data_IF_709143239352
#
_entry.id   IF_709143239352
#
_cell.length_a   1.000
_cell.length_b   1.000
_cell.length_c   1.000
_cell.angle_alpha   90.00
_cell.angle_beta   90.00
_cell.angle_gamma   90.00
#
_symmetry.space_group_name_H-M   'P 1'
#
loop_
_entity.id
_entity.type
_entity.pdbx_description
1 polymer ?
#
# COMPACT_ATOMS: atom_id res chain seq x y z
N UNK A 1 -12.87 -38.12 -22.29
CA UNK A 1 -11.66 -37.30 -21.54
C UNK A 1 -12.17 -36.15 -23.00
N UNK A 2 -12.96 -35.27 -22.83
CA UNK A 2 -13.31 -34.31 -23.75
C UNK A 2 -12.37 -33.30 -23.56
N UNK A 3 -11.28 -33.36 -24.70
CA UNK A 3 -10.11 -32.26 -25.00
C UNK A 3 -11.30 -30.85 -25.58
N UNK A 4 -11.06 -29.87 -23.99
CA UNK A 4 -11.79 -28.67 -24.41
C UNK A 4 -11.02 -27.52 -25.26
N UNK A 5 -10.66 -27.83 -26.66
CA UNK A 5 -9.66 -26.99 -27.45
C UNK A 5 -11.36 -25.86 -27.48
N UNK A 6 -11.06 -24.95 -26.46
CA UNK A 6 -12.03 -23.56 -26.89
C UNK A 6 -12.98 -23.32 -25.26
N UNK A 7 -12.51 -23.96 -24.31
CA UNK A 7 -13.50 -24.08 -22.86
C UNK A 7 -13.24 -23.18 -22.28
N UNK A 8 -13.72 -22.07 -21.07
CA UNK A 8 -13.14 -21.77 -20.75
C UNK A 8 -12.58 -22.68 -18.94
N UNK A 9 -11.14 -21.93 -18.42
CA UNK A 9 -11.05 -23.05 -17.04
C UNK A 9 -11.73 -22.88 -16.11
N UNK A 10 -12.46 -23.81 -15.62
CA UNK A 10 -13.19 -24.01 -14.29
C UNK A 10 -12.49 -24.92 -13.46
N UNK A 11 -11.73 -24.14 -12.16
CA UNK A 11 -11.16 -25.05 -11.40
C UNK A 11 -11.57 -26.08 -10.34
N UNK A 12 -11.03 -27.13 -9.95
CA UNK A 12 -11.81 -27.97 -8.81
C UNK A 12 -11.78 -27.79 -8.01
N UNK A 13 -12.82 -27.40 -6.71
CA UNK A 13 -13.25 -27.73 -5.61
C UNK A 13 -12.17 -26.81 -4.74
N UNK A 14 -11.92 -25.86 -4.11
CA UNK A 14 -11.16 -25.45 -3.17
C UNK A 14 -10.81 -25.03 -1.78
N UNK A 15 -10.28 -25.37 -1.17
CA UNK A 15 -10.50 -25.02 0.66
C UNK A 15 -9.97 -23.63 0.90
N UNK A 16 -9.19 -23.08 0.27
CA UNK A 16 -8.54 -21.77 0.27
C UNK A 16 -10.01 -20.76 0.92
N UNK A 17 -10.80 -20.79 0.53
CA UNK A 17 -12.14 -19.88 0.78
C UNK A 17 -12.49 -19.74 2.13
N UNK A 18 -12.81 -21.25 2.18
CA UNK A 18 -13.06 -21.05 3.90
C UNK A 18 -11.93 -20.96 5.38
N UNK A 19 -10.79 -20.89 4.51
CA UNK A 19 -9.66 -21.08 5.45
C UNK A 19 -9.46 -19.37 5.54
N UNK A 20 -9.61 -19.17 3.94
CA UNK A 20 -9.16 -17.17 4.38
C UNK A 20 -10.73 -17.06 5.19
N UNK A 21 -11.82 -17.41 5.15
CA UNK A 21 -12.73 -16.78 5.99
C UNK A 21 -12.46 -16.84 7.43
N UNK A 22 -12.24 -18.02 7.76
CA UNK A 22 -11.66 -18.09 9.02
C UNK A 22 -10.47 -17.24 9.65
N UNK A 23 -9.78 -17.28 8.57
CA UNK A 23 -8.18 -16.37 8.77
C UNK A 23 -8.85 -14.88 8.98
N UNK A 24 -9.57 -14.27 8.33
CA UNK A 24 -10.09 -12.53 8.76
C UNK A 24 -11.00 -12.94 9.47
N UNK A 25 -12.33 -13.58 10.13
CA UNK A 25 -12.48 -13.94 11.24
C UNK A 25 -11.88 -13.38 12.56
N UNK A 26 -10.92 -14.23 12.60
CA UNK A 26 -9.70 -14.69 13.60
C UNK A 26 -9.05 -13.20 13.44
N UNK A 27 -8.54 -12.38 12.56
CA UNK A 27 -8.08 -11.21 12.22
C UNK A 27 -8.57 -10.17 12.79
N UNK A 28 -9.85 -9.88 12.86
CA UNK A 28 -11.14 -8.87 13.20
C UNK A 28 -11.26 -9.28 14.09
N UNK A 29 -11.86 -10.44 14.44
CA UNK A 29 -11.73 -10.57 16.18
C UNK A 29 -10.64 -10.26 16.96
N UNK A 30 -9.82 -10.74 16.95
CA UNK A 30 -8.14 -10.48 17.75
C UNK A 30 -7.95 -9.07 17.89
N UNK A 31 -8.13 -8.14 16.92
CA UNK A 31 -8.18 -7.13 16.73
C UNK A 31 -9.02 -6.47 17.68
N UNK A 32 -10.73 -6.51 17.83
CA UNK A 32 -11.43 -6.24 18.63
C UNK A 32 -10.79 -6.51 19.75
N UNK A 33 -10.44 -7.94 20.38
CA UNK A 33 -10.26 -8.07 21.37
C UNK A 33 -9.00 -7.46 21.92
N UNK A 34 -7.98 -7.33 21.22
CA UNK A 34 -6.72 -6.07 21.06
C UNK A 34 -7.40 -4.82 22.28
N UNK A 35 -8.21 -4.38 21.10
CA UNK A 35 -8.41 -2.74 20.99
C UNK A 35 -9.11 -2.67 22.29
N UNK A 36 -10.15 -3.47 23.09
CA UNK A 36 -11.06 -4.25 24.17
C UNK A 36 -10.01 -4.36 25.58
N UNK A 37 -8.91 -4.87 25.27
CA UNK A 37 -8.02 -5.79 26.45
C UNK A 37 -8.55 -6.80 27.10
N UNK A 38 -8.80 -7.14 26.25
CA UNK A 38 -9.33 -8.82 26.05
C UNK A 38 -8.27 -10.03 26.28
N UNK A 39 -7.66 -10.47 26.95
CA UNK A 39 -6.63 -11.12 27.89
C UNK A 39 -6.50 -12.43 26.84
N UNK A 40 -7.44 -12.41 25.85
CA UNK A 40 -6.98 -13.65 25.08
C UNK A 40 -6.77 -13.15 23.43
N UNK A 41 -6.41 -11.75 23.17
CA UNK A 41 -6.45 -11.30 22.26
C UNK A 41 -4.86 -11.79 21.73
N UNK A 42 -3.99 -11.77 22.56
CA UNK A 42 -2.42 -12.61 21.76
C UNK A 42 -2.74 -13.58 21.28
N UNK A 43 -3.66 -14.95 21.46
CA UNK A 43 -3.71 -16.02 21.07
C UNK A 43 -4.47 -16.25 20.00
N UNK A 44 -5.63 -15.45 19.73
CA UNK A 44 -6.29 -14.76 18.44
C UNK A 44 -5.67 -14.67 17.68
N UNK A 45 -5.11 -13.15 17.69
CA UNK A 45 -4.15 -12.60 16.40
C UNK A 45 -2.98 -13.45 15.99
N UNK A 46 -2.44 -14.54 17.22
CA UNK A 46 -1.20 -15.47 16.75
C UNK A 46 -1.86 -16.38 16.05
N UNK A 47 -3.28 -16.90 15.86
CA UNK A 47 -3.56 -18.31 15.31
C UNK A 47 -4.12 -17.16 13.87
N UNK A 48 -4.68 -16.04 13.96
CA UNK A 48 -5.16 -15.33 12.57
C UNK A 48 -3.61 -15.17 11.96
N UNK A 49 -2.74 -14.67 12.27
CA UNK A 49 -1.39 -14.74 11.23
C UNK A 49 -1.53 -16.09 11.04
N UNK A 50 -0.72 -17.05 11.42
CA UNK A 50 -0.37 -18.10 11.21
C UNK A 50 -1.42 -18.68 10.10
N UNK A 51 -2.93 -18.64 9.93
CA UNK A 51 -3.79 -18.93 9.11
C UNK A 51 -3.35 -18.08 7.80
N UNK A 52 -3.43 -16.89 8.38
CA UNK A 52 -2.99 -16.07 7.06
C UNK A 52 -1.81 -16.05 6.19
N UNK A 53 -0.63 -16.47 6.82
CA UNK A 53 0.38 -16.73 5.70
C UNK A 53 0.02 -18.69 5.70
N UNK A 54 -0.26 -19.05 6.15
CA UNK A 54 -0.51 -20.49 5.62
C UNK A 54 -1.67 -20.68 4.36
N UNK A 55 -2.79 -20.06 4.20
CA UNK A 55 -3.62 -19.82 3.37
C UNK A 55 -2.90 -18.98 1.81
N UNK A 56 -2.61 -17.76 2.08
CA UNK A 56 -1.25 -16.66 0.97
C UNK A 56 -0.63 -18.04 0.32
N UNK A 57 0.04 -18.87 1.20
CA UNK A 57 1.26 -19.45 0.32
C UNK A 57 0.63 -20.46 -0.27
N UNK A 58 -0.17 -20.95 0.62
CA UNK A 58 -1.37 -22.63 -0.11
C UNK A 58 -1.89 -22.54 -1.46
N UNK A 59 -2.38 -21.34 -1.62
CA UNK A 59 -3.28 -20.46 -2.75
C UNK A 59 -2.79 -19.76 -3.92
N UNK A 60 -1.75 -19.25 -3.30
CA UNK A 60 -0.51 -19.04 -4.47
C UNK A 60 0.40 -19.93 -4.97
N UNK A 61 0.58 -20.87 -4.05
CA UNK A 61 1.25 -21.92 -4.73
C UNK A 61 0.46 -23.27 -5.68
N UNK A 62 -0.67 -22.90 -5.56
CA UNK A 62 -1.52 -23.66 -6.10
C UNK A 62 -2.14 -23.35 -7.22
N UNK A 63 -2.25 -21.65 -7.25
CA UNK A 63 -2.45 -21.20 -8.74
C UNK A 63 -1.25 -21.13 -9.89
N UNK A 64 -0.11 -20.82 -8.76
CA UNK A 64 0.92 -21.10 -9.74
C UNK A 64 1.37 -22.53 -10.25
N UNK A 65 1.28 -23.55 -9.75
CA UNK A 65 1.18 -24.45 -10.13
C UNK A 65 -0.07 -25.09 -11.61
N UNK A 66 -1.12 -24.79 -11.26
CA UNK A 66 -2.09 -24.06 -12.14
C UNK A 66 -1.86 -23.79 -13.83
N UNK A 67 -0.78 -22.70 -13.14
CA UNK A 67 -0.53 -22.09 -14.60
C UNK A 67 0.94 -22.70 -15.14
N UNK A 68 1.49 -23.87 -14.33
CA UNK A 68 2.69 -24.00 -14.91
C UNK A 68 2.20 -25.30 -15.67
N UNK A 69 1.10 -25.76 -15.44
CA UNK A 69 0.22 -27.27 -15.93
C UNK A 69 -0.27 -26.87 -17.49
N UNK A 70 -0.38 -25.44 -17.86
CA UNK A 70 -0.64 -25.46 -19.16
C UNK A 70 -2.09 -25.50 -19.52
N UNK A 71 -3.16 -24.98 -18.09
CA UNK A 71 -4.41 -24.98 -17.84
C UNK A 71 -5.21 -23.45 -18.38
N UNK A 72 -4.16 -22.64 -18.78
CA UNK A 72 -4.71 -21.28 -18.70
C UNK A 72 -4.71 -20.78 -19.89
N UNK A 73 -5.78 -20.72 -20.54
CA UNK A 73 -5.98 -20.35 -22.15
C UNK A 73 -6.06 -18.63 -22.08
N UNK A 74 -6.08 -18.43 -23.35
CA UNK A 74 -6.30 -16.93 -23.64
C UNK A 74 -7.83 -16.07 -23.08
N UNK A 75 -8.66 -16.87 -22.86
CA UNK A 75 -9.72 -16.34 -22.23
C UNK A 75 -9.42 -16.50 -20.82
N UNK A 76 -8.44 -17.17 -19.92
CA UNK A 76 -8.51 -17.04 -18.57
C UNK A 76 -7.50 -15.81 -18.47
N UNK A 77 -6.51 -15.80 -19.11
CA UNK A 77 -5.74 -14.40 -19.29
C UNK A 77 -5.84 -12.79 -19.25
N UNK A 78 -6.77 -12.93 -19.99
CA UNK A 78 -8.00 -11.59 -20.53
C UNK A 78 -8.59 -11.29 -19.20
N UNK A 79 -9.49 -12.51 -18.64
CA UNK A 79 -10.06 -12.02 -16.86
C UNK A 79 -8.88 -12.11 -16.00
N UNK A 80 -7.73 -12.59 -16.12
CA UNK A 80 -7.01 -12.23 -14.86
C UNK A 80 -6.39 -10.51 -14.91
N UNK A 81 -6.15 -10.28 -16.41
CA UNK A 81 -5.87 -8.62 -16.57
C UNK A 81 -6.96 -7.74 -16.12
N UNK A 82 -7.89 -8.38 -16.48
CA UNK A 82 -9.20 -7.59 -16.26
C UNK A 82 -9.44 -7.35 -14.79
N UNK A 83 -9.16 -8.31 -13.85
CA UNK A 83 -9.25 -8.40 -12.51
C UNK A 83 -8.15 -7.72 -12.08
N UNK A 84 -7.45 -8.09 -12.32
CA UNK A 84 -6.02 -7.38 -11.57
C UNK A 84 -6.09 -5.49 -12.24
N UNK A 85 -6.44 -5.34 -13.23
CA UNK A 85 -7.38 -3.94 -13.73
C UNK A 85 -7.98 -3.50 -12.42
N UNK A 86 -9.11 -3.95 -12.26
CA UNK A 86 -10.12 -3.84 -11.13
C UNK A 86 -9.90 -3.52 -9.98
N UNK A 87 -8.73 -4.47 -9.59
CA UNK A 87 -8.30 -4.51 -8.04
C UNK A 87 -7.48 -3.51 -8.01
N UNK A 88 -6.39 -2.58 -8.94
CA UNK A 88 -6.04 -1.60 -8.86
C UNK A 88 -6.52 -0.39 -8.69
N UNK A 89 -7.79 -0.18 -9.59
CA UNK A 89 -9.04 0.71 -9.65
C UNK A 89 -9.56 0.91 -8.23
N UNK A 90 -10.14 -0.54 -7.68
CA UNK A 90 -10.29 -0.36 -6.18
C UNK A 90 -9.24 0.63 -5.09
N UNK A 91 -8.04 0.12 -4.99
CA UNK A 91 -6.63 0.68 -4.45
C UNK A 91 -6.46 1.67 -4.39
N UNK A 92 -6.93 2.61 -6.05
CA UNK A 92 -7.12 3.86 -6.28
C UNK A 92 -7.99 4.40 -5.74
N UNK A 93 -8.98 4.18 -5.68
CA UNK A 93 -10.21 4.66 -5.12
C UNK A 93 -10.22 4.85 -3.52
N UNK A 94 -9.35 3.81 -2.93
CA UNK A 94 -8.82 3.71 -1.68
C UNK A 94 -8.24 5.08 -1.36
N UNK A 95 -7.10 5.28 -1.92
CA UNK A 95 -6.48 6.28 -1.26
C UNK A 95 -7.22 7.55 -1.90
N UNK A 96 -8.09 7.68 -3.05
CA UNK A 96 -8.55 8.79 -3.06
C UNK A 96 -9.35 9.51 -2.01
N UNK A 97 -10.34 8.20 -0.58
CA UNK A 97 -11.03 8.28 -0.08
C UNK A 97 -9.89 9.61 1.11
N UNK A 98 -8.74 8.73 1.23
CA UNK A 98 -8.04 9.50 2.02
C UNK A 98 -7.42 10.69 1.89
N UNK A 99 -6.87 10.80 0.17
CA UNK A 99 -6.44 12.82 -0.21
C UNK A 99 -8.15 13.02 -0.65
N UNK A 100 -8.96 12.80 -0.66
CA UNK A 100 -10.12 13.69 -0.62
C UNK A 100 -10.50 14.17 0.74
N UNK A 101 -10.48 13.45 2.18
CA UNK A 101 -10.31 13.88 3.25
C UNK A 101 -9.05 15.03 4.26
N UNK A 102 -7.62 14.85 3.63
CA UNK A 102 -6.95 15.70 3.43
C UNK A 102 -7.09 16.99 2.89
N UNK A 103 -7.78 16.82 1.55
CA UNK A 103 -8.18 17.86 0.55
C UNK A 103 -9.29 18.66 1.53
N UNK A 104 -10.38 17.94 1.79
CA UNK A 104 -11.61 18.48 2.60
C UNK A 104 -11.12 19.56 4.02
N UNK A 105 -10.39 19.05 5.01
CA UNK A 105 -9.84 19.38 6.25
C UNK A 105 -8.84 20.60 5.85
N UNK A 106 -7.99 20.63 4.80
CA UNK A 106 -7.63 21.35 4.19
C UNK A 106 -7.96 22.88 3.58
N UNK A 107 -8.65 22.53 2.70
CA UNK A 107 -9.58 23.98 2.20
C UNK A 107 -10.85 24.40 2.90
N UNK A 108 -11.80 23.17 3.01
CA UNK A 108 -13.33 23.76 4.00
C UNK A 108 -13.17 23.98 5.49
N UNK A 109 -13.12 22.45 5.52
CA UNK A 109 -13.57 22.28 7.51
C UNK A 109 -12.20 23.37 8.55
N UNK A 110 -11.09 23.25 8.04
CA UNK A 110 -10.36 24.11 8.70
C UNK A 110 -10.46 25.89 8.97
N UNK A 111 -10.46 25.99 7.13
CA UNK A 111 -10.94 27.62 7.04
C UNK A 111 -11.80 28.26 8.10
N UNK A 112 -13.15 27.51 7.86
CA UNK A 112 -14.70 27.30 8.32
C UNK A 112 -14.18 27.52 9.97
N UNK A 113 -13.54 26.59 10.16
CA UNK A 113 -13.35 26.70 12.40
C UNK A 113 -12.33 28.19 12.26
N UNK A 114 -11.29 28.31 11.15
CA UNK A 114 -10.89 30.04 11.12
C UNK A 114 -11.86 30.71 11.17
N UNK A 115 -12.65 30.86 10.78
CA UNK A 115 -13.78 31.89 10.75
C UNK A 115 -14.79 32.25 9.71
N UNK A 116 -14.18 31.67 8.42
CA UNK A 116 -14.42 31.51 6.89
C UNK A 116 -16.25 31.49 7.02
N UNK A 117 -16.41 31.89 6.31
CA UNK A 117 -18.44 32.07 5.91
C UNK A 117 -19.05 31.55 6.49
N UNK A 118 -19.76 30.30 7.07
CA UNK A 118 -20.87 29.60 7.84
C UNK A 118 -20.01 29.57 9.46
N UNK A 119 -18.57 29.64 9.64
CA UNK A 119 -17.87 29.26 10.49
C UNK A 119 -17.64 30.68 11.52
N UNK A 120 -17.88 31.51 11.03
CA UNK A 120 -17.41 33.24 11.44
C UNK A 120 -18.30 33.47 12.73
N UNK A 121 -19.49 33.35 13.23
CA UNK A 121 -20.23 33.36 14.42
C UNK A 121 -19.41 32.11 15.61
N UNK A 122 -18.87 30.85 14.83
CA UNK A 122 -18.50 29.65 16.24
C UNK A 122 -17.29 30.23 16.66
N UNK A 123 -16.26 30.91 15.69
CA UNK A 123 -14.69 31.93 15.68
C UNK A 123 -15.08 32.64 16.36
N UNK A 124 -15.88 33.76 16.26
CA UNK A 124 -15.94 34.89 17.13
C UNK A 124 -16.14 34.62 18.13
N UNK A 125 -17.46 33.94 18.31
CA UNK A 125 -17.74 33.87 20.13
C UNK A 125 -17.48 32.60 20.87
N UNK A 126 -16.67 31.41 19.96
CA UNK A 126 -16.44 30.22 21.03
C UNK A 126 -15.13 30.03 21.19
N UNK A 127 -14.55 30.63 19.79
CA UNK A 127 -12.74 30.02 19.65
C UNK A 127 -12.13 31.34 18.98
N UNK A 128 -12.36 32.54 19.57
CA UNK A 128 -11.98 33.80 18.53
C UNK A 128 -9.86 33.87 18.78
N UNK A 129 -9.48 33.14 19.33
CA UNK A 129 -8.32 32.78 19.01
C UNK A 129 -7.54 31.94 18.38
N UNK A 130 -8.29 31.63 17.74
CA UNK A 130 -8.43 29.98 16.72
C UNK A 130 -8.03 30.79 15.77
N UNK A 131 -6.88 31.14 15.02
CA UNK A 131 -6.40 30.75 13.80
C UNK A 131 -5.80 30.24 13.15
N UNK A 132 -6.58 29.75 11.72
CA UNK A 132 -6.09 28.21 11.17
C UNK A 132 -5.33 28.80 10.32
N UNK A 133 -4.46 27.70 10.43
CA UNK A 133 -2.76 27.68 9.36
C UNK A 133 -3.15 25.88 9.45
N UNK A 134 -1.97 25.78 7.83
CA UNK A 134 -1.82 24.52 7.45
C UNK A 134 -0.25 24.51 7.37
N UNK A 135 0.32 23.72 7.64
CA UNK A 135 0.38 22.31 8.87
C UNK A 135 -0.19 22.75 10.38
N UNK A 136 -1.28 22.57 10.90
CA UNK A 136 -1.63 22.96 12.33
C UNK A 136 -0.37 22.12 12.99
N UNK A 137 0.30 23.28 14.00
CA UNK A 137 1.37 23.12 14.99
C UNK A 137 0.61 23.52 16.28
N UNK A 138 -0.14 24.69 16.10
CA UNK A 138 -0.89 24.74 17.62
C UNK A 138 -1.97 24.51 17.61
N UNK A 139 -2.53 24.31 18.80
CA UNK A 139 -4.01 23.62 19.21
C UNK A 139 -4.69 24.96 20.56
N UNK A 140 -6.04 25.20 20.24
CA UNK A 140 -6.28 26.10 21.60
C UNK A 140 -6.17 25.04 22.99
N UNK A 141 -6.39 25.94 23.46
CA UNK A 141 -6.13 25.54 25.13
C UNK A 141 -7.24 24.04 25.57
N UNK A 142 -6.72 23.28 26.61
CA UNK A 142 -7.37 21.87 26.92
C UNK A 142 -7.55 21.13 25.69
N UNK A 143 -6.97 21.13 24.50
CA UNK A 143 -6.62 20.09 23.90
C UNK A 143 -6.63 18.90 24.20
N UNK A 144 -6.79 17.36 23.72
CA UNK A 144 -6.56 16.10 23.66
C UNK A 144 -5.11 15.66 22.75
N UNK A 145 -4.94 16.51 21.95
CA UNK A 145 -3.61 16.60 21.07
C UNK A 145 -2.65 16.63 20.94
N UNK A 146 -1.66 16.49 21.01
CA UNK A 146 -0.44 16.39 20.98
C UNK A 146 0.53 17.52 19.70
N UNK A 147 0.57 18.64 19.99
CA UNK A 147 0.72 19.93 19.16
C UNK A 147 2.53 19.20 18.90
N UNK A 148 2.79 19.29 17.39
CA UNK A 148 3.61 18.74 16.85
C UNK A 148 4.70 20.19 16.78
N UNK A 149 6.64 19.87 17.35
CA UNK A 149 7.23 21.05 17.12
C UNK A 149 7.83 21.56 16.21
N UNK A 150 7.26 20.40 14.76
CA UNK A 150 8.01 20.62 13.48
C UNK A 150 6.84 19.93 12.52
N UNK A 151 7.75 19.84 10.73
CA UNK A 151 6.99 19.53 10.05
C UNK A 151 7.74 18.65 9.37
N UNK A 152 8.07 17.63 8.72
CA UNK A 152 8.53 16.74 7.71
C UNK A 152 9.18 17.54 6.37
N UNK A 153 10.08 18.16 5.84
CA UNK A 153 10.13 18.90 4.93
C UNK A 153 10.16 18.29 3.68
N UNK A 154 9.55 18.59 2.49
CA UNK A 154 9.87 18.01 1.15
C UNK A 154 11.24 17.53 0.81
N UNK A 155 12.39 18.40 0.91
CA UNK A 155 13.25 18.41 0.45
C UNK A 155 14.13 17.83 1.43
N UNK A 156 14.54 16.68 1.39
CA UNK A 156 15.58 15.97 2.17
C UNK A 156 15.38 14.09 1.92
N UNK A 157 14.60 13.73 3.47
CA UNK A 157 14.53 11.92 2.91
C UNK A 157 13.30 11.83 1.86
N UNK A 158 12.25 12.81 1.92
CA UNK A 158 11.13 12.53 1.02
C UNK A 158 11.75 12.35 -0.42
N UNK A 159 12.13 13.46 -0.54
CA UNK A 159 12.95 13.53 -2.33
C UNK A 159 13.67 12.50 -2.36
N UNK A 160 14.79 12.26 -1.43
CA UNK A 160 15.05 10.74 -1.77
C UNK A 160 14.46 9.54 -2.14
N UNK A 161 13.40 9.89 -1.03
CA UNK A 161 12.68 8.53 -1.37
C UNK A 161 11.73 7.99 -2.80
N UNK A 162 11.21 9.51 -3.28
CA UNK A 162 10.82 10.15 -4.40
C UNK A 162 11.69 9.17 -5.47
N UNK A 163 12.80 9.48 -5.05
CA UNK A 163 14.44 9.12 -6.19
C UNK A 163 14.52 7.97 -6.76
N UNK A 164 14.55 7.19 -5.35
CA UNK A 164 14.58 5.44 -5.45
C UNK A 164 13.36 4.48 -5.83
N UNK A 165 12.02 5.42 -5.46
CA UNK A 165 10.72 4.49 -6.05
C UNK A 165 10.80 4.64 -7.53
N UNK A 166 11.49 6.00 -8.18
CA UNK A 166 11.28 6.29 -9.59
C UNK A 166 12.80 5.66 -10.33
N UNK A 167 13.81 5.29 -9.82
CA UNK A 167 14.56 4.58 -10.26
C UNK A 167 14.07 3.05 -10.19
N UNK A 168 13.07 2.80 -9.28
CA UNK A 168 12.84 0.99 -8.96
C UNK A 168 11.71 0.91 -10.00
N UNK A 169 11.29 2.10 -10.55
CA UNK A 169 10.36 1.73 -11.79
C UNK A 169 10.91 1.72 -12.66
N UNK A 170 12.30 2.48 -12.92
CA UNK A 170 12.99 2.09 -14.38
C UNK A 170 13.51 0.47 -14.36
N UNK A 171 13.80 0.49 -13.05
CA UNK A 171 14.79 -0.98 -13.12
C UNK A 171 13.37 -2.36 -13.26
N UNK A 172 12.35 -1.97 -12.98
CA UNK A 172 10.86 -3.17 -13.26
C UNK A 172 10.88 -3.07 -14.70
N UNK A 173 11.21 -1.83 -15.29
CA UNK A 173 10.83 -1.81 -16.69
C UNK A 173 11.67 -2.51 -17.65
N UNK A 174 13.25 -2.22 -17.33
CA UNK A 174 14.18 -2.93 -17.59
C UNK A 174 14.35 -4.34 -17.54
N UNK A 175 13.79 -4.98 -16.28
CA UNK A 175 13.01 -6.32 -16.09
C UNK A 175 12.45 -6.66 -17.55
N UNK A 176 11.12 -6.33 -17.43
CA UNK A 176 10.15 -6.45 -18.43
C UNK A 176 10.78 -6.59 -19.94
N UNK A 177 11.56 -5.18 -20.17
CA UNK A 177 12.47 -5.70 -21.54
C UNK A 177 13.23 -7.05 -21.26
N UNK A 178 13.60 -7.07 -20.44
CA UNK A 178 15.01 -8.52 -20.71
C UNK A 178 13.77 -9.72 -20.58
N UNK A 179 12.99 -9.94 -20.22
CA UNK A 179 11.90 -10.95 -19.70
C UNK A 179 11.57 -11.19 -21.55
N UNK A 180 11.22 -9.99 -21.96
CA UNK A 180 10.83 -9.93 -23.25
C UNK A 180 11.65 -10.76 -24.50
N UNK A 181 12.95 -10.29 -23.95
CA UNK A 181 13.97 -10.57 -24.77
C UNK A 181 14.27 -12.16 -24.91
N UNK A 182 14.29 -12.82 -23.45
CA UNK A 182 13.83 -14.02 -23.42
C UNK A 182 15.47 -14.18 -22.44
N UNK A 183 15.91 -13.15 -21.80
CA UNK A 183 17.50 -12.87 -21.35
C UNK A 183 17.47 -13.17 -19.58
N UNK A 184 17.06 -14.00 -19.50
CA UNK A 184 17.10 -14.51 -18.02
C UNK A 184 18.08 -13.97 -16.86
N UNK A 185 19.21 -13.97 -16.87
CA UNK A 185 20.07 -12.57 -15.78
C UNK A 185 20.07 -11.90 -15.71
N UNK A 186 19.75 -10.65 -17.00
CA UNK A 186 19.57 -9.65 -16.96
C UNK A 186 17.87 -9.36 -16.17
N UNK A 187 16.95 -10.06 -16.79
CA UNK A 187 15.62 -10.50 -15.86
C UNK A 187 15.67 -10.70 -14.52
N UNK A 188 16.61 -11.35 -13.71
CA UNK A 188 16.64 -11.43 -12.50
C UNK A 188 17.18 -10.52 -11.77
N UNK A 189 18.53 -10.19 -12.38
CA UNK A 189 19.27 -8.85 -11.55
C UNK A 189 18.72 -7.65 -11.78
N UNK A 190 17.58 -6.90 -12.41
CA UNK A 190 16.63 -5.68 -12.71
C UNK A 190 15.46 -5.88 -11.75
N UNK A 191 15.14 -7.18 -11.40
CA UNK A 191 14.46 -7.84 -10.36
C UNK A 191 14.69 -7.23 -9.17
N UNK A 192 16.02 -8.10 -8.61
CA UNK A 192 16.53 -7.61 -7.16
C UNK A 192 16.98 -6.73 -7.19
N UNK A 193 17.36 -5.63 -8.38
CA UNK A 193 17.87 -3.85 -7.80
C UNK A 193 16.27 -3.52 -7.50
N UNK A 194 15.32 -3.03 -7.98
CA UNK A 194 14.28 -3.41 -7.81
C UNK A 194 13.61 -3.84 -6.32
N UNK A 195 13.79 -4.69 -6.27
CA UNK A 195 13.16 -5.25 -4.36
C UNK A 195 14.56 -4.47 -3.43
N UNK A 196 15.94 -4.12 -3.75
CA UNK A 196 16.71 -3.58 -3.08
C UNK A 196 15.99 -2.38 -3.07
N UNK A 197 15.79 -2.03 -4.24
CA UNK A 197 15.09 -0.37 -3.83
C UNK A 197 14.42 -0.16 -2.96
N UNK A 198 13.05 -0.75 -3.28
CA UNK A 198 11.60 -1.32 -2.74
C UNK A 198 12.19 -1.79 -0.84
N UNK A 199 13.26 -2.01 -0.48
CA UNK A 199 13.74 -2.74 1.02
C UNK A 199 14.54 -1.07 1.57
N UNK A 200 14.67 -0.12 0.50
CA UNK A 200 15.87 0.43 1.02
C UNK A 200 14.72 1.82 1.19
N UNK A 201 13.64 1.64 0.43
CA UNK A 201 12.47 2.58 0.43
C UNK A 201 11.67 2.96 2.13
N UNK A 202 11.62 1.45 2.66
CA UNK A 202 10.91 1.07 3.30
C UNK A 202 11.99 1.28 4.41
N UNK A 203 13.07 1.04 4.62
CA UNK A 203 13.99 1.19 5.50
C UNK A 203 14.25 2.78 5.90
N UNK A 204 14.21 3.40 4.63
CA UNK A 204 14.22 5.20 5.11
C UNK A 204 12.77 5.40 5.60
N UNK A 205 11.96 5.16 4.94
CA UNK A 205 10.42 5.32 5.37
C UNK A 205 10.39 5.23 6.76
N UNK A 206 11.14 4.65 7.40
CA UNK A 206 11.22 4.03 8.80
C UNK A 206 11.90 4.97 10.18
N UNK A 207 13.10 5.21 8.81
CA UNK A 207 13.76 6.37 9.85
C UNK A 207 12.98 7.92 9.74
N UNK A 208 12.43 8.34 9.18
CA UNK A 208 11.61 9.02 8.99
C UNK A 208 10.56 9.44 9.88
N UNK A 209 9.61 8.25 9.95
CA UNK A 209 9.11 7.81 11.11
C UNK A 209 9.09 8.05 12.68
N UNK A 210 11.02 7.70 12.89
CA UNK A 210 11.47 7.63 14.11
C UNK A 210 11.88 8.82 14.11
N UNK A 211 12.33 9.89 13.02
CA UNK A 211 12.86 11.34 13.71
C UNK A 211 11.11 12.08 13.90
N UNK A 212 10.17 11.50 13.16
CA UNK A 212 8.79 12.34 13.16
C UNK A 212 7.93 12.36 14.94
N UNK A 213 8.67 10.96 15.47
CA UNK A 213 7.79 10.75 16.29
C UNK A 213 8.50 11.24 17.64
N UNK A 214 10.19 11.15 17.96
CA UNK A 214 10.87 11.10 18.53
C UNK A 214 11.25 12.67 18.59
N UNK A 215 11.82 13.43 17.68
CA UNK A 215 12.22 14.63 17.15
C UNK A 215 11.42 15.96 17.30
N UNK A 216 10.27 15.25 16.98
CA UNK A 216 9.18 16.77 15.62
C UNK A 216 7.85 16.39 17.15
N UNK A 217 7.88 15.18 17.53
CA UNK A 217 6.52 15.25 18.32
C UNK A 217 5.25 14.92 17.51
N UNK A 218 5.12 14.42 16.45
CA UNK A 218 4.32 14.44 15.35
C UNK A 218 4.39 12.57 15.23
N UNK A 219 2.88 12.29 15.61
CA UNK A 219 2.63 11.60 16.15
C UNK A 219 0.86 11.33 15.39
N UNK A 220 0.38 10.17 15.67
CA UNK A 220 -0.99 10.23 15.40
C UNK A 220 -1.86 10.64 16.16
N UNK A 221 -1.61 11.29 17.30
CA UNK A 221 -2.15 11.82 18.29
C UNK A 221 -2.01 13.42 18.00
N UNK A 222 -1.27 13.94 16.87
CA UNK A 222 -1.16 15.56 16.60
C UNK A 222 -2.56 15.90 15.40
N UNK A 223 -3.49 15.87 16.06
CA UNK A 223 -4.78 16.12 15.31
C UNK A 223 -4.63 15.79 13.89
N UNK A 224 -5.11 16.86 13.43
CA UNK A 224 -5.87 16.23 12.19
C UNK A 224 -4.32 15.65 10.77
N UNK A 225 -3.33 16.99 11.08
CA UNK A 225 -2.07 16.85 10.37
C UNK A 225 -1.74 15.06 10.54
N UNK A 226 -1.04 15.31 11.65
CA UNK A 226 -0.33 13.97 12.18
C UNK A 226 -1.56 12.78 11.61
N UNK A 227 -2.91 12.80 11.70
CA UNK A 227 -3.59 11.42 11.53
C UNK A 227 -3.62 11.19 9.81
N UNK A 228 -4.01 12.45 9.40
CA UNK A 228 -3.80 12.42 7.39
C UNK A 228 -2.60 12.01 7.00
N UNK A 229 -1.55 12.62 8.06
CA UNK A 229 0.18 12.47 7.63
C UNK A 229 0.25 10.97 7.50
N UNK A 230 0.15 10.83 8.44
CA UNK A 230 0.72 8.67 8.82
C UNK A 230 -0.24 7.67 8.44
N UNK A 231 -1.70 7.90 8.08
CA UNK A 231 -2.83 7.48 7.32
C UNK A 231 -2.45 7.08 6.22
N UNK A 232 -2.19 8.25 5.73
CA UNK A 232 -1.86 7.93 3.85
C UNK A 232 -0.45 7.41 3.71
N UNK A 233 0.48 8.28 4.43
CA UNK A 233 1.88 7.69 4.17
C UNK A 233 2.23 6.25 4.78
N UNK A 234 1.57 5.60 5.67
CA UNK A 234 1.72 4.72 6.52
C UNK A 234 0.52 3.24 5.51
N UNK A 235 -0.03 3.88 4.77
CA UNK A 235 -0.87 3.00 4.05
C UNK A 235 -0.12 2.69 3.04
N UNK A 236 0.25 3.72 2.05
CA UNK A 236 1.43 3.42 1.10
C UNK A 236 3.01 2.84 1.58
N UNK A 237 3.23 3.17 2.43
CA UNK A 237 4.49 1.94 3.02
C UNK A 237 4.04 0.52 2.91
N UNK A 238 2.89 0.33 3.46
CA UNK A 238 1.94 -0.95 3.49
C UNK A 238 2.38 -1.48 2.00
N UNK A 239 1.78 -0.66 1.21
CA UNK A 239 1.49 -1.52 -0.50
C UNK A 239 2.83 -1.63 -0.82
N UNK A 240 3.88 -0.65 -0.56
CA UNK A 240 5.30 -0.30 -0.88
C UNK A 240 5.68 -2.35 -0.57
N UNK A 241 5.49 -2.49 0.92
CA UNK A 241 6.24 -4.09 1.64
C UNK A 241 5.43 -4.53 0.50
N UNK A 242 4.02 -5.05 0.31
CA UNK A 242 3.49 -5.87 -0.27
C UNK A 242 3.87 -6.09 -1.59
N UNK A 243 4.18 -4.68 -2.29
CA UNK A 243 4.73 -5.20 -3.88
C UNK A 243 6.14 -5.74 -4.08
N UNK A 244 6.82 -5.49 -2.88
CA UNK A 244 8.23 -6.05 -2.61
C UNK A 244 8.42 -7.25 -2.91
N UNK A 245 7.30 -7.37 -1.57
CA UNK A 245 7.14 -8.70 -1.58
C UNK A 245 7.06 -10.01 -2.50
N UNK A 246 6.14 -9.07 -3.25
CA UNK A 246 5.46 -9.56 -4.58
C UNK A 246 6.60 -9.95 -6.01
N UNK A 247 7.24 -8.81 -5.86
CA UNK A 247 8.26 -8.54 -6.98
C UNK A 247 9.42 -9.76 -6.25
N UNK A 248 9.77 -9.66 -5.27
CA UNK A 248 10.86 -11.25 -4.78
C UNK A 248 9.93 -12.24 -5.04
N UNK A 249 8.76 -12.33 -4.82
CA UNK A 249 8.00 -13.93 -5.30
C UNK A 249 8.24 -13.80 -6.51
N UNK A 250 8.36 -12.67 -7.97
CA UNK A 250 8.07 -12.98 -9.16
C UNK A 250 9.74 -13.34 -9.74
N UNK A 251 10.87 -12.85 -8.63
CA UNK A 251 12.12 -12.91 -8.96
C UNK A 251 12.44 -14.49 -8.52
N UNK A 252 11.77 -14.94 -7.55
CA UNK A 252 11.86 -16.47 -7.12
C UNK A 252 11.55 -17.33 -8.23
N UNK A 253 10.32 -16.94 -9.09
CA UNK A 253 10.08 -17.93 -10.01
C UNK A 253 10.34 -17.31 -11.85
N UNK A 254 11.25 -15.97 -11.82
CA UNK A 254 11.87 -15.91 -12.71
C UNK A 254 13.09 -16.80 -12.78
N UNK A 255 13.77 -16.84 -11.24
CA UNK A 255 15.49 -17.84 -11.28
C UNK A 255 14.90 -19.39 -11.36
N UNK A 256 13.45 -19.55 -10.97
CA UNK A 256 13.36 -21.01 -11.87
C UNK A 256 12.98 -21.09 -12.69
N UNK A 257 12.45 -20.49 -13.73
CA UNK A 257 12.04 -20.05 -15.65
C UNK A 257 10.86 -20.27 -15.33
N UNK A 258 10.01 -20.00 -14.52
CA UNK A 258 8.48 -20.03 -15.14
C UNK A 258 7.90 -18.74 -15.49
N UNK A 259 8.66 -18.34 -16.55
CA UNK A 259 8.06 -17.42 -17.41
C UNK A 259 8.92 -17.34 -18.93
N UNK A 260 7.97 -17.00 -20.14
CA UNK A 260 8.23 -17.28 -20.99
C UNK A 260 7.91 -15.34 -22.02
N UNK A 261 8.68 -15.44 -22.86
CA UNK A 261 7.88 -13.76 -23.48
C UNK A 261 6.30 -13.93 -24.21
N UNK A 262 5.89 -15.11 -23.90
CA UNK A 262 4.21 -14.67 -24.47
C UNK A 262 3.44 -15.18 -23.47
N UNK A 263 4.14 -15.47 -21.96
CA UNK A 263 3.51 -16.26 -20.79
C UNK A 263 4.08 -16.18 -19.78
N UNK A 264 3.53 -14.31 -19.29
CA UNK A 264 4.06 -13.69 -17.99
C UNK A 264 3.21 -12.34 -17.33
N UNK A 265 1.82 -13.18 -17.40
CA UNK A 265 0.82 -12.36 -16.95
C UNK A 265 1.27 -11.95 -15.34
N UNK A 266 1.92 -12.95 -14.54
CA UNK A 266 1.87 -12.86 -12.71
C UNK A 266 3.36 -11.51 -13.17
N UNK A 267 3.71 -11.72 -13.71
CA UNK A 267 4.85 -10.99 -13.62
C UNK A 267 4.48 -9.29 -13.78
N UNK A 268 3.46 -8.91 -15.12
CA UNK A 268 3.40 -7.90 -15.32
C UNK A 268 2.11 -7.00 -14.35
N UNK A 269 1.09 -8.21 -14.11
CA UNK A 269 0.35 -7.44 -13.03
C UNK A 269 1.03 -7.38 -11.87
N UNK A 270 2.21 -7.83 -11.17
CA UNK A 270 2.91 -7.47 -10.24
C UNK A 270 4.05 -5.76 -10.55
N UNK A 271 4.42 -5.89 -12.17
CA UNK A 271 5.08 -4.82 -12.58
C UNK A 271 3.82 -2.87 -12.48
N UNK A 272 2.42 -3.43 -13.29
CA UNK A 272 1.13 -2.38 -13.03
C UNK A 272 1.37 -2.16 -11.50
N UNK A 273 0.66 -2.95 -10.29
CA UNK A 273 1.07 -3.00 -9.21
C UNK A 273 2.07 -2.04 -8.63
N UNK A 274 3.03 -2.05 -8.99
CA UNK A 274 4.21 -1.72 -8.60
C UNK A 274 4.12 -0.23 -9.11
N UNK A 275 3.92 0.15 -10.20
CA UNK A 275 3.97 1.48 -10.99
C UNK A 275 2.90 2.26 -10.25
N UNK A 276 1.62 1.43 -9.97
CA UNK A 276 0.03 2.02 -9.26
C UNK A 276 1.40 2.87 -7.78
N UNK A 277 1.74 1.95 -7.41
CA UNK A 277 2.59 2.65 -5.88
C UNK A 277 3.33 4.10 -6.21
N UNK A 278 3.98 3.63 -7.31
CA UNK A 278 5.33 4.71 -7.45
C UNK A 278 3.98 6.29 -7.28
N UNK A 279 3.29 5.72 -8.50
CA UNK A 279 2.05 7.25 -8.78
C UNK A 279 1.28 7.38 -7.29
N UNK A 280 1.35 6.61 -6.62
CA UNK A 280 0.31 7.00 -5.51
C UNK A 280 1.47 7.89 -4.53
N UNK A 281 2.74 7.54 -4.71
CA UNK A 281 3.98 8.03 -3.77
C UNK A 281 4.14 9.83 -4.31
N UNK A 282 3.84 10.06 -5.76
CA UNK A 282 4.59 10.83 -6.25
C UNK A 282 2.79 12.00 -5.81
N UNK A 283 2.02 11.69 -5.67
CA UNK A 283 0.54 12.17 -5.00
C UNK A 283 1.17 12.62 -3.41
N UNK A 284 1.73 11.55 -2.79
CA UNK A 284 1.96 11.38 -1.24
C UNK A 284 3.16 13.19 -1.17
N UNK A 285 3.87 13.20 -1.78
CA UNK A 285 5.50 13.92 -2.22
C UNK A 285 4.25 15.57 -2.35
N UNK A 286 3.39 15.65 -3.26
CA UNK A 286 3.05 16.98 -3.89
C UNK A 286 2.39 17.12 -2.78
N UNK A 287 1.11 16.59 -1.91
CA UNK A 287 -0.13 16.68 -1.41
C UNK A 287 0.59 16.92 -0.04
N UNK A 288 1.24 16.10 0.31
CA UNK A 288 1.59 15.63 1.94
C UNK A 288 2.75 16.51 2.23
N UNK A 289 3.93 16.42 1.48
CA UNK A 289 5.30 16.77 2.11
C UNK A 289 5.47 18.15 1.55
N UNK A 290 5.19 18.58 0.09
CA UNK A 290 5.51 19.66 -0.45
C UNK A 290 4.35 21.05 -0.38
N UNK A 291 3.03 20.47 -0.54
CA UNK A 291 1.80 21.53 -0.67
C UNK A 291 1.06 21.58 1.08
#
# INVERSE_FOLDING_TARGET
MSDSHGAYYVPQSSHWPIVSSIALFCLFGGTAMWLNDYAAYPYVLGLAVALVLYFMFGWFGEVIRESETGKYNHQVDVSFRWSMGWFIFSEVMFFAAFFGALFYARMYAGPWLGGEGKGFATNEFLWPEFAYTWPMLSFPEGSFYSAPSGIIGAWGLPAINTLILLTSGATITFAHWALVKNKRSPLVWWLAATVALGVLFIFLQGEEYIHAYQDLGLTLNSGIYGATFFLLTGFHGFHVSMGALMIFIIMLRAIRGHFTPENHFAFEAVAWYWHFVDVVWLFLFIFVYWL
#
